data_IF_610130603717
#
_entry.id   IF_610130603717
#
_cell.length_a   1.000
_cell.length_b   1.000
_cell.length_c   1.000
_cell.angle_alpha   90.00
_cell.angle_beta   90.00
_cell.angle_gamma   90.00
#
_symmetry.space_group_name_H-M   'P 1'
#
loop_
_entity.id
_entity.type
_entity.pdbx_description
1 polymer ?
#
# COMPACT_ATOMS: atom_id res chain seq x y z
N UNK A 1 -5.55 1.89 -8.53
CA UNK A 1 -6.30 0.87 -8.43
C UNK A 1 -7.16 -0.30 -9.06
N UNK A 2 -8.30 0.65 -9.65
CA UNK A 2 -9.23 -0.24 -10.75
C UNK A 2 -8.35 -0.76 -11.63
N UNK A 3 -6.99 -0.16 -12.16
CA UNK A 3 -6.34 -0.79 -13.37
C UNK A 3 -5.75 -2.30 -13.10
N UNK A 4 -5.06 -2.25 -11.48
CA UNK A 4 -4.55 -2.98 -11.13
C UNK A 4 -5.42 -4.31 -10.79
N UNK A 5 -6.57 -4.13 -9.98
CA UNK A 5 -7.67 -5.54 -9.29
C UNK A 5 -8.21 -5.72 -10.85
N UNK A 6 -8.52 -4.59 -11.51
CA UNK A 6 -9.81 -5.01 -12.43
C UNK A 6 -9.00 -5.39 -13.39
N UNK A 7 -8.39 -4.70 -14.23
CA UNK A 7 -7.87 -4.86 -15.76
C UNK A 7 -6.59 -6.12 -15.45
N UNK A 8 -5.92 -5.83 -14.95
CA UNK A 8 -4.91 -6.95 -14.42
C UNK A 8 -4.59 -7.94 -14.14
N UNK A 9 -6.24 -8.01 -13.69
CA UNK A 9 -6.55 -8.92 -11.97
C UNK A 9 -5.64 -9.79 -11.90
N UNK A 10 -4.57 -8.33 -10.46
CA UNK A 10 -3.90 -9.13 -9.79
C UNK A 10 -4.99 -9.08 -8.87
N UNK A 11 -4.20 -10.21 -7.68
CA UNK A 11 -4.82 -10.61 -6.37
C UNK A 11 -4.97 -9.52 -4.99
N UNK A 12 -3.44 -9.03 -5.11
CA UNK A 12 -3.22 -8.24 -3.87
C UNK A 12 -2.12 -7.01 -4.78
N UNK A 13 -2.43 -6.02 -4.53
CA UNK A 13 -1.60 -4.65 -4.76
C UNK A 13 -0.57 -4.77 -3.40
N UNK A 14 0.55 -3.66 -3.26
CA UNK A 14 1.26 -3.76 -2.08
C UNK A 14 1.86 -2.43 -2.77
N UNK A 15 1.90 -1.17 -1.34
CA UNK A 15 2.14 -0.12 -1.55
C UNK A 15 3.58 -0.16 -0.36
N UNK A 16 4.26 1.13 -0.29
CA UNK A 16 5.28 1.30 0.57
C UNK A 16 5.63 2.76 0.49
N UNK A 17 5.35 3.41 1.39
CA UNK A 17 5.85 5.04 1.89
C UNK A 17 6.54 5.14 2.98
N UNK A 18 7.55 6.31 3.70
CA UNK A 18 7.92 6.46 4.67
C UNK A 18 7.13 6.77 5.46
N UNK A 19 7.28 6.28 6.77
CA UNK A 19 6.00 6.84 7.88
C UNK A 19 6.09 8.18 8.36
N UNK A 20 6.94 8.99 7.50
CA UNK A 20 6.85 10.50 8.08
C UNK A 20 5.77 11.14 6.69
N UNK A 21 5.72 10.13 5.73
CA UNK A 21 4.89 10.55 4.44
C UNK A 21 3.61 10.55 4.49
N UNK A 22 3.02 11.34 5.25
CA UNK A 22 1.82 11.21 5.67
C UNK A 22 0.74 11.54 4.63
N UNK A 23 1.02 12.22 3.57
CA UNK A 23 0.29 12.76 2.47
C UNK A 23 0.23 11.14 1.95
N UNK A 24 1.28 10.35 1.40
CA UNK A 24 0.91 8.96 0.75
C UNK A 24 0.28 8.34 1.21
N UNK A 25 0.45 8.18 2.77
CA UNK A 25 -0.56 7.24 3.90
C UNK A 25 -2.05 7.79 3.72
N UNK A 26 -2.28 8.88 3.83
CA UNK A 26 -3.68 9.37 3.88
C UNK A 26 -4.19 8.82 2.34
N UNK A 27 -3.25 9.09 1.13
CA UNK A 27 -3.54 8.52 -0.01
C UNK A 27 -3.77 7.06 -0.01
N UNK A 28 -2.84 6.40 0.37
CA UNK A 28 -2.97 4.79 0.76
C UNK A 28 -4.59 4.55 1.23
N UNK A 29 -4.82 5.29 2.77
CA UNK A 29 -5.78 5.00 3.27
C UNK A 29 -7.34 5.39 2.25
N UNK A 30 -7.08 6.70 1.66
CA UNK A 30 -8.42 7.15 0.83
C UNK A 30 -9.01 6.14 -0.34
N UNK A 31 -8.30 5.49 -0.80
CA UNK A 31 -8.03 4.89 -1.90
C UNK A 31 -8.49 3.34 -1.51
N UNK A 32 -8.69 3.29 -0.26
CA UNK A 32 -9.08 2.01 0.25
C UNK A 32 -8.19 0.99 0.34
N UNK A 33 -6.94 0.90 0.93
CA UNK A 33 -6.07 0.41 1.05
C UNK A 33 -5.45 -0.31 2.68
N UNK A 34 -5.63 -0.55 3.27
CA UNK A 34 -4.93 -1.03 4.65
C UNK A 34 -3.86 -1.18 5.39
N UNK A 35 -3.83 -0.42 6.15
CA UNK A 35 -2.12 -0.66 6.92
C UNK A 35 -1.86 -2.24 7.35
N UNK A 36 -0.84 -2.73 6.53
CA UNK A 36 -0.37 -4.26 6.74
C UNK A 36 0.55 -3.89 8.38
N UNK A 37 1.49 -3.46 8.00
CA UNK A 37 2.66 -3.49 8.99
C UNK A 37 3.61 -2.39 8.67
N UNK A 38 4.44 -2.58 9.55
CA UNK A 38 5.98 -1.48 9.15
C UNK A 38 7.06 -2.42 8.58
N UNK A 39 8.14 -2.37 8.00
CA UNK A 39 9.02 -3.34 7.36
C UNK A 39 10.37 -2.41 7.42
N UNK A 40 11.16 -3.12 7.32
CA UNK A 40 13.41 -2.68 7.26
C UNK A 40 13.31 -2.91 5.62
N UNK A 41 13.42 -2.05 5.20
CA UNK A 41 13.87 -2.24 3.82
C UNK A 41 15.15 -1.39 3.14
N UNK A 42 16.34 -1.72 2.25
CA UNK A 42 17.31 -0.74 2.14
C UNK A 42 17.75 -0.30 3.87
N UNK A 43 17.56 -1.09 4.74
CA UNK A 43 18.19 -0.43 6.14
C UNK A 43 17.24 0.99 6.83
N UNK A 44 15.74 1.05 6.56
CA UNK A 44 15.12 2.05 6.52
C UNK A 44 13.58 1.45 6.65
N UNK A 45 13.10 2.36 8.05
CA UNK A 45 11.14 1.60 8.42
C UNK A 45 10.79 2.22 7.24
N UNK A 46 9.70 1.42 6.45
CA UNK A 46 8.44 1.49 5.74
C UNK A 46 7.57 1.14 6.55
N UNK A 47 6.13 1.64 6.15
CA UNK A 47 5.13 1.29 6.25
C UNK A 47 4.37 0.73 5.23
N UNK A 48 4.08 -0.49 5.31
CA UNK A 48 3.50 -1.48 4.06
C UNK A 48 2.01 -1.08 4.07
N UNK A 49 1.40 -0.74 3.33
CA UNK A 49 -0.19 -0.78 2.78
C UNK A 49 -0.24 -1.93 1.83
N UNK A 50 -1.91 -2.83 1.68
CA UNK A 50 -1.96 -3.58 1.21
C UNK A 50 -3.85 -3.47 0.36
N UNK A 51 -3.91 -3.96 -0.40
CA UNK A 51 -5.57 -4.10 -0.78
C UNK A 51 -5.82 -5.47 -1.58
N UNK A 52 -6.68 -6.39 -0.99
CA UNK A 52 -6.83 -7.37 -2.07
C UNK A 52 -7.93 -7.58 -2.30
N UNK A 53 -8.00 -8.42 -3.61
CA UNK A 53 -9.27 -8.38 -4.30
C UNK A 53 -9.65 -9.83 -4.13
N UNK A 54 -11.04 -9.93 -3.38
CA UNK A 54 -11.81 -11.65 -3.10
C UNK A 54 -12.13 -12.20 -4.31
#
# INVERSE_FOLDING_TARGET
MRYGLQTLQLKRLVAIAKPENLASLRVMEKTGMQYDKNIQLYGFEWALYTIIRW
#
